data_IF_339397980740
#
_entry.id   IF_339397980740
#
_cell.length_a   1.000
_cell.length_b   1.000
_cell.length_c   1.000
_cell.angle_alpha   90.00
_cell.angle_beta   90.00
_cell.angle_gamma   90.00
#
_symmetry.space_group_name_H-M   'P 1'
#
loop_
_entity.id
_entity.type
_entity.pdbx_description
1 polymer ?
#
# COMPACT_ATOMS: atom_id res chain seq x y z
N UNK A 1 -29.47 0.90 -2.44
CA UNK A 1 -28.49 -0.12 -2.23
C UNK A 1 -28.90 0.32 -0.75
N UNK A 2 -30.09 0.22 0.59
CA UNK A 2 -30.02 0.51 1.89
C UNK A 2 -28.86 0.98 2.95
N UNK A 3 -28.77 1.72 3.40
CA UNK A 3 -27.60 1.93 4.57
C UNK A 3 -27.40 0.95 5.14
N UNK A 4 -28.53 0.41 5.63
CA UNK A 4 -28.86 -0.71 6.24
C UNK A 4 -28.13 -2.12 6.34
N UNK A 5 -28.02 -2.49 5.03
CA UNK A 5 -27.29 -3.79 4.19
C UNK A 5 -25.68 -3.18 4.71
N UNK A 6 -24.90 -2.18 4.49
CA UNK A 6 -23.55 -1.98 4.95
C UNK A 6 -22.77 -2.27 5.99
N UNK A 7 -23.88 -1.64 6.91
CA UNK A 7 -23.83 -1.11 8.46
C UNK A 7 -23.44 -3.26 9.38
N UNK A 8 -24.75 -4.00 8.43
CA UNK A 8 -24.79 -5.24 8.75
C UNK A 8 -23.12 -5.84 8.04
N UNK A 9 -23.19 -5.70 6.93
CA UNK A 9 -21.59 -6.10 6.30
C UNK A 9 -20.56 -6.08 7.05
N UNK A 10 -20.74 -5.16 7.72
CA UNK A 10 -19.08 -4.51 8.39
C UNK A 10 -19.20 -5.05 9.39
N UNK A 11 -20.25 -5.12 10.26
CA UNK A 11 -20.29 -5.81 11.39
C UNK A 11 -20.28 -7.72 11.51
N UNK A 12 -20.33 -8.04 10.16
CA UNK A 12 -20.33 -9.42 9.67
C UNK A 12 -18.23 -9.41 9.38
N UNK A 13 -18.02 -8.72 8.59
CA UNK A 13 -16.48 -8.46 8.44
C UNK A 13 -15.51 -8.29 9.94
N UNK A 14 -16.50 -7.87 10.22
CA UNK A 14 -15.72 -7.29 11.85
C UNK A 14 -15.73 -8.95 12.55
N UNK A 15 -16.74 -9.41 12.83
CA UNK A 15 -17.32 -10.43 13.65
C UNK A 15 -16.32 -12.05 13.11
N UNK A 16 -16.44 -11.81 12.03
CA UNK A 16 -15.30 -12.69 11.08
C UNK A 16 -14.07 -12.63 10.95
N UNK A 17 -13.79 -11.46 11.80
CA UNK A 17 -12.12 -11.15 11.86
C UNK A 17 -11.70 -11.04 10.33
N UNK A 18 -12.08 -10.81 9.50
CA UNK A 18 -11.82 -10.40 7.97
C UNK A 18 -11.68 -8.77 7.82
N UNK A 19 -11.56 -7.98 9.17
CA UNK A 19 -11.06 -6.63 9.35
C UNK A 19 -9.84 -6.39 9.40
N UNK A 20 -9.05 -7.12 9.89
CA UNK A 20 -7.60 -6.55 10.17
C UNK A 20 -7.14 -6.95 8.37
N UNK A 21 -6.70 -6.21 7.53
CA UNK A 21 -5.90 -6.75 6.20
C UNK A 21 -4.98 -7.72 6.37
N UNK A 22 -5.80 -8.69 6.61
CA UNK A 22 -5.31 -10.26 5.98
C UNK A 22 -4.79 -10.08 4.88
N UNK A 23 -3.30 -9.96 4.89
CA UNK A 23 -2.35 -9.98 3.51
C UNK A 23 -2.94 -11.44 2.93
N UNK A 24 -3.51 -10.92 1.65
CA UNK A 24 -3.63 -12.14 0.81
C UNK A 24 -2.89 -13.44 0.41
N UNK A 25 -4.00 -14.50 0.43
CA UNK A 25 -3.29 -15.52 -0.02
C UNK A 25 -2.37 -15.52 -1.03
N UNK A 26 -0.98 -15.91 -0.22
CA UNK A 26 0.14 -15.89 -1.23
C UNK A 26 1.25 -15.01 -1.73
N UNK A 27 0.71 -14.00 -0.77
CA UNK A 27 1.98 -12.91 -0.25
C UNK A 27 2.93 -13.04 0.86
N UNK A 28 4.23 -13.66 1.10
CA UNK A 28 5.06 -13.99 2.29
C UNK A 28 5.00 -12.23 2.74
N UNK A 29 4.92 -11.85 3.89
CA UNK A 29 5.01 -10.30 4.10
C UNK A 29 6.66 -10.33 4.47
N UNK A 30 6.66 -8.96 3.42
CA UNK A 30 7.92 -8.03 3.67
C UNK A 30 8.05 -7.57 5.17
N UNK A 31 9.59 -7.36 5.47
CA UNK A 31 9.88 -7.09 6.83
C UNK A 31 9.40 -5.70 6.92
N UNK A 32 9.38 -5.37 8.64
CA UNK A 32 8.76 -4.15 8.38
C UNK A 32 10.15 -3.08 8.52
N UNK A 33 11.50 -3.59 8.80
CA UNK A 33 12.54 -2.97 8.68
C UNK A 33 13.19 -2.98 6.97
N UNK A 34 12.89 -3.81 6.15
CA UNK A 34 12.75 -3.79 4.60
C UNK A 34 12.16 -3.17 3.93
N UNK A 35 10.51 -2.58 5.04
CA UNK A 35 10.03 -1.60 3.92
C UNK A 35 10.27 -0.09 4.72
N UNK A 36 10.54 0.11 5.59
CA UNK A 36 11.38 1.29 6.28
C UNK A 36 12.81 1.48 4.94
N UNK A 37 13.88 0.48 5.16
CA UNK A 37 14.85 0.56 4.32
C UNK A 37 14.54 1.16 2.99
N UNK A 38 13.72 0.60 2.33
CA UNK A 38 13.09 1.03 1.22
C UNK A 38 12.60 2.26 1.35
N UNK A 39 11.79 2.73 2.01
CA UNK A 39 11.53 4.28 2.38
C UNK A 39 12.53 5.47 2.16
N UNK A 40 13.63 4.95 3.16
CA UNK A 40 14.64 5.94 3.17
C UNK A 40 15.56 6.00 1.62
N UNK A 41 15.49 4.82 1.44
CA UNK A 41 16.36 4.97 0.43
C UNK A 41 15.70 5.98 -1.64
N UNK A 42 14.19 5.38 -1.39
CA UNK A 42 12.98 6.03 -1.96
C UNK A 42 13.56 7.82 -1.84
N UNK A 43 13.66 8.40 -0.50
CA UNK A 43 13.69 9.62 -0.19
C UNK A 43 15.22 10.04 -0.41
N UNK A 44 16.20 9.38 -0.49
CA UNK A 44 17.18 9.78 -0.56
C UNK A 44 17.57 9.82 -2.44
N UNK A 45 17.47 8.78 -3.37
CA UNK A 45 16.93 8.69 -4.35
C UNK A 45 16.09 10.10 -4.96
N UNK A 46 15.47 10.64 -4.13
CA UNK A 46 14.72 11.67 -4.58
C UNK A 46 14.82 12.89 -4.63
N UNK A 47 15.51 13.06 -3.33
CA UNK A 47 16.44 13.97 -3.11
C UNK A 47 17.81 14.58 -3.85
N UNK A 48 18.54 13.49 -4.46
CA UNK A 48 19.55 13.43 -5.16
C UNK A 48 18.93 13.89 -6.63
N UNK A 49 17.65 13.37 -6.93
CA UNK A 49 17.61 13.62 -8.86
C UNK A 49 16.85 15.14 -8.76
N UNK A 50 17.53 15.71 -9.59
CA UNK A 50 17.57 16.70 -10.47
C UNK A 50 16.06 17.16 -10.56
N UNK A 51 15.15 15.94 -11.13
CA UNK A 51 13.86 16.10 -10.75
C UNK A 51 12.88 15.70 -10.39
N UNK A 52 13.56 15.57 -8.98
CA UNK A 52 12.47 15.59 -7.57
C UNK A 52 11.88 13.97 -8.00
N UNK A 53 12.46 13.09 -9.07
CA UNK A 53 11.16 12.11 -8.96
C UNK A 53 12.76 10.77 -9.03
N UNK A 54 12.71 9.66 -9.13
CA UNK A 54 13.76 8.56 -8.70
C UNK A 54 12.63 7.33 -9.18
N UNK A 55 13.68 6.35 -9.76
CA UNK A 55 13.03 5.34 -10.40
C UNK A 55 13.13 4.02 -9.58
N UNK A 56 12.30 3.22 -9.60
CA UNK A 56 12.68 1.74 -8.80
C UNK A 56 13.75 0.76 -9.00
N UNK A 57 13.87 1.38 -10.83
CA UNK A 57 15.83 0.33 -10.78
C UNK A 57 16.41 1.50 -9.97
N UNK A 58 16.68 2.47 -9.67
CA UNK A 58 17.93 3.32 -8.73
C UNK A 58 17.71 2.87 -7.31
N UNK A 59 16.16 2.98 -6.94
CA UNK A 59 16.30 2.59 -5.55
C UNK A 59 16.69 0.91 -5.08
N UNK A 60 16.45 0.12 -6.06
CA UNK A 60 16.96 -1.31 -5.89
C UNK A 60 18.24 -1.22 -5.97
N UNK A 61 19.09 -0.41 -6.25
CA UNK A 61 20.28 -0.65 -6.49
C UNK A 61 20.84 0.25 -5.59
N UNK A 62 20.21 0.75 -4.34
CA UNK A 62 20.56 1.24 -3.20
C UNK A 62 20.18 0.00 -2.19
N UNK A 63 19.14 -0.39 -1.97
CA UNK A 63 18.65 -1.44 -1.16
C UNK A 63 19.37 -2.75 -1.10
N UNK A 64 19.74 -3.24 -2.33
CA UNK A 64 20.40 -4.41 -2.58
C UNK A 64 19.45 -5.26 -2.78
N UNK A 65 17.93 -5.09 -3.11
CA UNK A 65 16.70 -6.20 -3.24
C UNK A 65 16.42 -6.30 -4.36
N UNK A 66 15.74 -7.64 -4.59
CA UNK A 66 15.18 -7.48 -5.52
C UNK A 66 14.44 -6.83 -6.30
N UNK A 67 14.24 -6.56 -7.76
CA UNK A 67 13.52 -5.42 -8.37
C UNK A 67 11.93 -5.74 -7.85
N UNK A 68 11.86 -7.07 -7.82
CA UNK A 68 10.16 -7.36 -7.80
C UNK A 68 9.77 -6.94 -5.96
N UNK A 69 10.73 -7.37 -5.33
CA UNK A 69 10.80 -7.04 -3.93
C UNK A 69 10.18 -5.51 -3.55
N UNK A 70 11.48 -4.62 -4.27
CA UNK A 70 10.91 -2.92 -4.27
C UNK A 70 9.60 -2.52 -5.16
N UNK A 71 9.44 -2.83 -6.08
CA UNK A 71 8.51 -2.68 -6.64
C UNK A 71 6.87 -3.38 -5.86
N UNK A 72 6.98 -3.78 -4.84
CA UNK A 72 5.70 -4.65 -4.10
C UNK A 72 5.76 -3.37 -3.01
N UNK A 73 6.83 -3.31 -2.07
CA UNK A 73 7.20 -2.05 -1.20
C UNK A 73 7.02 -0.95 -1.54
N UNK A 74 7.01 -0.33 -2.67
CA UNK A 74 6.85 1.14 -3.33
C UNK A 74 5.19 1.46 -3.73
N UNK A 75 4.87 -0.01 -4.48
CA UNK A 75 3.60 0.25 -4.31
C UNK A 75 2.40 0.17 -3.21
N UNK A 76 3.13 -0.44 -1.67
CA UNK A 76 2.43 -0.84 -0.43
C UNK A 76 2.57 0.79 -0.12
N UNK A 77 3.67 1.38 -0.05
CA UNK A 77 4.05 2.80 -0.27
C UNK A 77 3.39 3.93 -0.47
N UNK A 78 3.18 3.83 -1.31
CA UNK A 78 2.38 4.45 -1.99
C UNK A 78 1.10 4.75 -2.21
N UNK A 79 0.63 3.78 -1.80
CA UNK A 79 -0.58 3.55 -1.74
C UNK A 79 -1.76 2.99 -3.11
N UNK A 80 -0.55 2.45 -3.96
CA UNK A 80 -0.99 2.58 -5.30
C UNK A 80 -2.09 1.24 -5.49
N UNK A 81 -2.50 0.40 -4.97
CA UNK A 81 -2.78 -0.51 -4.84
C UNK A 81 -4.43 0.12 -5.95
N UNK A 82 -4.58 -0.22 -7.24
CA UNK A 82 -5.55 0.17 -7.63
C UNK A 82 -6.87 -0.31 -7.16
N UNK A 83 -7.43 -1.67 -6.04
CA UNK A 83 -8.29 -2.02 -5.55
C UNK A 83 -8.58 -1.46 -4.24
N UNK A 84 -7.77 -0.88 -3.59
CA UNK A 84 -7.73 -0.10 -2.21
C UNK A 84 -7.89 1.53 -2.80
N UNK A 85 -7.26 2.14 -3.81
CA UNK A 85 -7.77 3.48 -4.12
C UNK A 85 -9.33 3.78 -4.82
N UNK A 86 -9.59 3.09 -5.27
CA UNK A 86 -10.88 2.39 -5.84
C UNK A 86 -12.23 3.08 -4.80
N UNK A 87 -11.95 1.74 -3.69
CA UNK A 87 -12.82 1.88 -2.67
C UNK A 87 -12.85 3.01 -1.88
N UNK A 88 -11.58 3.51 -1.39
CA UNK A 88 -11.16 5.04 -1.02
C UNK A 88 -11.88 6.17 -1.32
N UNK A 89 -11.62 6.32 -2.60
CA UNK A 89 -12.70 7.32 -3.95
C UNK A 89 -14.17 6.94 -3.55
N UNK A 90 -14.21 5.91 -3.95
CA UNK A 90 -16.14 5.44 -3.78
C UNK A 90 -16.02 6.15 -2.47
N UNK A 91 -15.60 5.38 -1.20
CA UNK A 91 -16.31 6.08 -0.01
C UNK A 91 -16.06 7.68 -0.21
N UNK A 92 -15.29 8.30 -0.09
CA UNK A 92 -15.25 9.94 -0.07
C UNK A 92 -15.94 10.27 -0.71
N UNK A 93 -16.60 9.56 -1.97
CA UNK A 93 -18.21 10.41 -2.61
C UNK A 93 -19.18 10.22 -1.77
N UNK A 94 -19.20 8.99 -0.88
CA UNK A 94 -19.65 8.86 0.11
C UNK A 94 -20.46 9.44 1.35
N UNK A 95 -18.82 9.87 1.91
CA UNK A 95 -18.91 10.52 3.30
C UNK A 95 -17.98 11.95 3.01
N UNK A 96 -18.15 13.07 2.69
CA UNK A 96 -17.19 13.39 2.49
C UNK A 96 -17.57 14.54 4.15
N UNK A 97 -16.08 14.40 4.39
CA UNK A 97 -15.88 15.39 5.74
C UNK A 97 -15.39 16.62 5.54
#
# INVERSE_FOLDING_TARGET
MAPQGLEKMMEKLGATGLLPAVAGRGSNPVSVETDEAVALSVEEATIESTHGTCSVSEVTRLVDLPLTTVCKIVRKLLLYYPYENKLIQKLKIYYPF
#
